data_IF_637371775420
#
_entry.id   IF_637371775420
#
_cell.length_a   1.000
_cell.length_b   1.000
_cell.length_c   1.000
_cell.angle_alpha   90.00
_cell.angle_beta   90.00
_cell.angle_gamma   90.00
#
_symmetry.space_group_name_H-M   'P 1'
#
loop_
_entity.id
_entity.type
_entity.pdbx_description
1 polymer ?
#
# COMPACT_ATOMS: atom_id res chain seq x y z
N UNK A 1 -21.14 8.44 -19.75
CA UNK A 1 -20.73 7.83 -20.18
C UNK A 1 -21.08 6.71 -20.03
N UNK A 2 -21.88 5.70 -20.50
CA UNK A 2 -22.26 4.09 -19.38
C UNK A 2 -20.83 3.27 -19.79
N UNK A 3 -20.36 3.26 -18.53
CA UNK A 3 -19.42 2.17 -18.15
C UNK A 3 -20.18 0.53 -17.33
N UNK A 4 -19.57 -0.41 -18.22
CA UNK A 4 -19.70 -1.90 -16.96
C UNK A 4 -19.37 -1.63 -15.25
N UNK A 5 -18.15 -1.32 -15.26
CA UNK A 5 -17.49 -1.30 -14.52
C UNK A 5 -16.62 -0.02 -14.39
N UNK A 6 -16.59 0.53 -12.37
CA UNK A 6 -15.50 1.46 -12.66
C UNK A 6 -14.50 0.72 -11.31
N UNK A 7 -13.42 1.65 -10.81
CA UNK A 7 -13.07 1.39 -9.48
C UNK A 7 -12.75 2.54 -8.47
N UNK A 8 -12.98 2.48 -7.56
CA UNK A 8 -12.90 3.82 -6.43
C UNK A 8 -12.01 3.32 -5.19
N UNK A 9 -10.91 3.77 -5.36
CA UNK A 9 -9.75 3.53 -4.82
C UNK A 9 -9.67 4.14 -3.50
N UNK A 10 -9.59 3.88 -2.25
CA UNK A 10 -9.29 4.16 -0.94
C UNK A 10 -8.07 4.57 -0.66
N UNK A 11 -7.51 5.66 -0.52
CA UNK A 11 -6.29 6.40 -0.48
C UNK A 11 -6.12 7.22 0.71
N UNK A 12 -6.91 7.40 1.59
CA UNK A 12 -7.09 9.00 2.30
C UNK A 12 -6.56 8.43 3.82
N UNK A 13 -5.85 7.27 3.88
CA UNK A 13 -5.59 6.41 5.70
C UNK A 13 -4.04 7.37 5.34
N UNK A 14 -4.20 7.48 6.92
CA UNK A 14 -3.07 8.32 7.66
C UNK A 14 -1.68 7.97 7.69
N UNK A 15 -1.73 6.24 7.89
CA UNK A 15 -0.74 5.40 7.89
C UNK A 15 0.18 5.37 9.42
N UNK A 16 -0.33 5.67 10.38
CA UNK A 16 -0.12 6.14 11.56
C UNK A 16 0.73 4.89 12.19
N UNK A 17 0.81 3.94 12.05
CA UNK A 17 1.63 2.97 12.28
C UNK A 17 2.87 2.76 11.24
N UNK A 18 2.96 3.54 10.54
CA UNK A 18 4.49 3.78 10.00
C UNK A 18 5.15 4.94 10.53
N UNK A 19 4.49 5.47 11.10
CA UNK A 19 5.21 5.92 12.51
C UNK A 19 5.68 7.76 11.30
N UNK A 20 7.65 7.51 11.62
CA UNK A 20 8.22 8.75 10.82
C UNK A 20 8.62 8.80 9.53
N UNK A 21 7.92 7.23 9.11
CA UNK A 21 8.08 7.57 7.37
C UNK A 21 7.42 8.05 6.97
N UNK A 22 6.26 8.70 7.46
CA UNK A 22 4.08 8.60 6.59
C UNK A 22 4.00 10.60 7.28
N UNK A 23 4.97 10.76 8.49
CA UNK A 23 4.72 12.51 8.94
C UNK A 23 4.18 12.99 8.02
N UNK A 24 5.04 13.69 6.62
CA UNK A 24 4.27 14.24 5.56
C UNK A 24 4.23 13.92 4.00
N UNK A 25 3.79 12.51 4.56
CA UNK A 25 3.46 11.78 3.37
C UNK A 25 2.08 10.86 3.64
N UNK A 26 1.35 10.17 2.19
CA UNK A 26 0.58 9.70 2.90
C UNK A 26 0.42 8.04 2.45
N UNK A 27 0.20 7.19 3.29
CA UNK A 27 0.52 5.98 2.92
C UNK A 27 1.08 5.05 1.84
N UNK A 28 -0.49 5.35 0.82
CA UNK A 28 -0.19 5.32 -0.63
C UNK A 28 0.91 5.26 -1.51
N UNK A 29 1.55 6.80 -1.07
CA UNK A 29 2.74 7.42 -1.50
C UNK A 29 4.15 6.81 -1.10
N UNK A 30 4.28 5.55 -0.38
CA UNK A 30 5.40 5.24 0.00
C UNK A 30 5.92 4.38 -0.58
N UNK A 31 7.07 4.58 -0.72
CA UNK A 31 8.05 3.77 -1.31
C UNK A 31 8.41 2.75 -1.66
N UNK A 32 8.36 1.51 -2.20
CA UNK A 32 8.20 0.53 -2.23
C UNK A 32 9.02 -0.34 -3.37
N UNK A 33 10.08 -1.33 -3.35
CA UNK A 33 10.84 -2.02 -3.87
C UNK A 33 11.71 -1.64 -5.11
N UNK A 34 12.39 -0.27 -4.37
CA UNK A 34 13.34 0.48 -5.22
C UNK A 34 12.96 1.35 -6.38
N UNK A 35 11.65 1.46 -6.89
CA UNK A 35 10.84 2.03 -8.22
C UNK A 35 9.65 2.56 -8.33
N UNK A 36 8.81 1.49 -7.17
CA UNK A 36 7.64 1.51 -7.17
C UNK A 36 7.07 2.61 -6.16
N UNK A 37 5.57 3.06 -5.68
CA UNK A 37 4.99 3.34 -4.76
C UNK A 37 3.73 2.60 -4.59
N UNK A 38 3.28 2.07 -3.38
CA UNK A 38 2.06 1.41 -3.07
C UNK A 38 1.09 1.66 -3.90
N UNK A 39 0.61 3.06 -4.18
CA UNK A 39 -0.30 3.07 -5.00
C UNK A 39 -0.36 2.63 -6.24
N UNK A 40 0.91 2.20 -7.27
CA UNK A 40 1.36 1.96 -8.31
C UNK A 40 0.63 0.44 -8.50
N UNK A 41 0.53 -0.58 -7.54
CA UNK A 41 -0.01 -1.75 -7.74
C UNK A 41 -1.63 -1.59 -7.96
N UNK A 42 -2.64 -1.41 -7.17
CA UNK A 42 -3.78 -0.87 -7.48
C UNK A 42 -4.26 -0.09 -8.69
N UNK A 43 -3.37 0.29 -9.26
CA UNK A 43 -3.51 1.27 -10.30
C UNK A 43 -3.39 0.20 -11.81
N UNK A 44 -2.10 -0.24 -11.26
CA UNK A 44 -1.46 -1.06 -12.44
C UNK A 44 -2.68 -2.28 -13.04
N UNK A 45 -3.24 -2.88 -11.58
CA UNK A 45 -3.89 -4.31 -11.45
C UNK A 45 -5.88 -3.22 -11.98
N UNK A 46 -6.09 -1.66 -11.98
CA UNK A 46 -6.81 -1.31 -12.80
C UNK A 46 -7.01 -2.06 -14.41
N UNK A 47 -5.49 -0.96 -15.20
CA UNK A 47 -5.37 -1.09 -16.18
C UNK A 47 -5.22 -2.54 -16.79
N UNK A 48 -4.55 -3.46 -16.38
CA UNK A 48 -4.63 -4.55 -16.72
C UNK A 48 -5.75 -5.30 -16.64
N UNK A 49 -6.60 -5.18 -16.03
CA UNK A 49 -8.01 -5.78 -15.61
C UNK A 49 -9.01 -5.26 -16.87
N UNK A 50 -8.49 -4.02 -17.66
CA UNK A 50 -9.07 -3.46 -18.53
C UNK A 50 -10.51 -2.47 -17.84
N UNK A 51 -10.18 -1.63 -16.31
CA UNK A 51 -10.76 -0.79 -15.64
C UNK A 51 -10.32 0.22 -16.13
N UNK A 52 -10.67 1.44 -17.07
CA UNK A 52 -9.94 2.24 -17.25
C UNK A 52 -10.55 3.68 -16.52
N UNK A 53 -11.64 3.80 -15.62
CA UNK A 53 -11.94 4.72 -15.38
C UNK A 53 -11.65 4.52 -13.45
N UNK A 54 -11.22 5.29 -12.93
CA UNK A 54 -10.48 5.23 -11.35
C UNK A 54 -10.95 6.35 -10.72
N UNK A 55 -11.33 6.87 -9.55
CA UNK A 55 -11.98 7.48 -8.60
C UNK A 55 -10.80 6.85 -7.67
N UNK A 56 -10.05 7.67 -7.06
CA UNK A 56 -8.96 8.11 -5.82
C UNK A 56 -9.41 8.53 -5.03
N UNK A 57 -10.04 8.28 -3.82
CA UNK A 57 -10.11 9.13 -2.73
C UNK A 57 -8.86 9.25 -1.45
N UNK A 58 -8.33 10.69 -1.91
CA UNK A 58 -7.50 11.42 -1.09
C UNK A 58 -7.80 11.96 0.27
N UNK A 59 -7.55 12.16 1.27
CA UNK A 59 -8.06 13.10 2.14
C UNK A 59 -6.66 13.62 3.48
N UNK A 60 -5.65 12.48 3.51
CA UNK A 60 -4.61 12.97 4.79
C UNK A 60 -3.46 13.25 3.53
N UNK A 61 -2.34 14.45 3.75
CA UNK A 61 -1.79 14.62 2.83
C UNK A 61 -1.37 14.35 1.51
N UNK A 62 -2.87 15.27 0.81
CA UNK A 62 -3.08 15.09 0.26
C UNK A 62 -1.92 15.20 -1.79
N UNK A 63 -0.63 16.15 -1.13
CA UNK A 63 0.08 17.11 -2.32
C UNK A 63 1.04 16.32 -2.90
N UNK A 64 1.33 15.32 -2.03
CA UNK A 64 2.46 14.55 -2.62
C UNK A 64 2.30 13.07 -3.59
N UNK A 65 0.65 12.53 -2.97
CA UNK A 65 -0.24 12.29 -3.30
C UNK A 65 -0.59 12.10 -4.82
N UNK A 66 -1.03 13.60 -4.90
CA UNK A 66 -1.77 13.79 -5.86
C UNK A 66 -0.79 14.49 -7.03
N UNK A 67 0.09 14.97 -6.48
CA UNK A 67 1.33 15.15 -7.65
C UNK A 67 2.05 13.93 -7.82
N UNK A 68 2.09 12.78 -7.50
CA UNK A 68 2.44 11.36 -7.78
C UNK A 68 1.82 10.56 -9.44
N UNK A 69 0.37 10.73 -8.85
CA UNK A 69 -0.56 10.42 -9.53
C UNK A 69 -0.77 10.91 -10.70
N UNK A 70 -1.04 12.70 -10.65
CA UNK A 70 -0.72 13.77 -11.74
C UNK A 70 -2.24 12.99 -12.53
N UNK A 71 -2.17 13.46 -14.08
CA UNK A 71 -3.15 12.80 -14.83
C UNK A 71 -3.34 10.92 -14.91
N UNK A 72 -2.36 10.48 -14.66
CA UNK A 72 -2.51 8.78 -14.78
C UNK A 72 -1.65 8.41 -15.88
N UNK A 73 -0.93 9.26 -16.72
CA UNK A 73 0.10 8.90 -18.03
C UNK A 73 0.52 7.56 -17.60
N UNK A 74 1.27 7.15 -16.02
CA UNK A 74 2.09 6.16 -16.42
C UNK A 74 1.38 5.01 -16.00
N UNK A 75 0.20 4.80 -15.79
CA UNK A 75 -0.62 3.77 -15.71
C UNK A 75 -1.55 3.46 -16.90
N UNK A 76 -1.70 4.10 -18.04
CA UNK A 76 -2.46 4.56 -19.38
C UNK A 76 -4.09 4.68 -18.30
N UNK A 77 -4.07 5.23 -17.25
CA UNK A 77 -5.00 5.91 -17.30
C UNK A 77 -5.54 7.60 -17.26
N UNK A 78 -5.38 7.88 -18.46
CA UNK A 78 -5.39 9.44 -19.01
C UNK A 78 -6.29 9.62 -19.77
N UNK A 79 -7.20 8.84 -20.08
CA UNK A 79 -8.14 8.50 -21.55
C UNK A 79 -8.75 9.51 -21.50
N UNK A 80 -8.91 10.40 -22.31
CA UNK A 80 -10.43 11.25 -22.55
C UNK A 80 -11.70 11.05 -22.34
N UNK A 81 -12.04 9.53 -21.94
CA UNK A 81 -13.86 8.59 -21.42
C UNK A 81 -13.64 8.33 -20.23
N UNK A 82 -12.74 8.08 -19.36
CA UNK A 82 -12.23 7.78 -18.09
C UNK A 82 -10.91 8.52 -17.52
N UNK A 83 -9.80 7.30 -17.46
CA UNK A 83 -8.84 7.90 -16.68
C UNK A 83 -8.94 7.78 -15.34
N UNK A 84 -7.83 8.36 -14.57
CA UNK A 84 -7.87 8.40 -12.77
C UNK A 84 -8.51 10.25 -12.81
N UNK A 85 -8.93 9.94 -11.75
CA UNK A 85 -9.82 11.01 -10.94
C UNK A 85 -9.57 11.30 -9.48
N UNK A 86 -9.05 12.59 -8.74
CA UNK A 86 -8.57 11.91 -7.98
C UNK A 86 -9.97 13.25 -7.16
N UNK A 87 -10.26 12.59 -6.03
CA UNK A 87 -11.51 13.21 -5.30
C UNK A 87 -11.21 12.83 -3.87
N UNK A 88 -10.84 14.24 -3.70
CA UNK A 88 -10.48 14.81 -2.29
C UNK A 88 -12.18 15.36 -1.48
N UNK A 89 -11.99 15.52 -0.28
CA UNK A 89 -13.60 15.46 0.24
C UNK A 89 -13.77 17.22 0.22
N UNK A 90 -14.73 17.38 -0.40
CA UNK A 90 -15.33 18.88 -0.62
C UNK A 90 -16.69 19.88 0.03
N UNK A 91 -16.67 21.00 0.21
CA UNK A 91 -17.74 21.73 0.36
C UNK A 91 -18.76 22.11 -0.60
N UNK A 92 -19.50 21.44 -0.41
CA UNK A 92 -21.09 21.10 -0.98
C UNK A 92 -21.86 22.61 -0.62
N UNK A 93 -23.18 22.62 -1.49
CA UNK A 93 -24.47 23.28 -0.67
C UNK A 93 -24.53 23.74 0.58
N UNK A 94 -25.17 22.28 0.91
CA UNK A 94 -24.87 21.79 1.68
C UNK A 94 -24.08 21.44 3.54
N UNK A 95 -22.88 22.21 2.91
CA UNK A 95 -21.61 21.84 4.18
C UNK A 95 -20.70 20.87 3.43
N UNK A 96 -19.76 20.67 3.66
CA UNK A 96 -18.46 18.99 3.72
C UNK A 96 -18.20 19.41 4.95
N UNK A 97 -17.69 17.61 5.17
CA UNK A 97 -16.70 17.33 6.23
C UNK A 97 -15.86 16.37 5.35
N UNK A 98 -15.00 16.38 6.15
CA UNK A 98 -13.77 14.94 6.17
C UNK A 98 -14.56 13.79 5.51
N UNK A 99 -14.37 12.58 5.40
CA UNK A 99 -14.50 11.61 5.59
C UNK A 99 -14.81 10.72 6.09
N UNK A 100 -15.44 10.38 7.24
CA UNK A 100 -15.69 10.03 8.42
C UNK A 100 -15.25 8.32 8.38
N UNK A 101 -15.31 7.83 7.07
CA UNK A 101 -15.02 6.26 6.83
C UNK A 101 -14.73 6.08 5.97
N UNK A 102 -14.36 4.99 5.29
CA UNK A 102 -14.65 4.23 4.28
C UNK A 102 -15.88 3.93 2.89
N UNK A 103 -16.78 3.79 3.50
CA UNK A 103 -18.49 4.02 3.20
C UNK A 103 -18.76 5.39 2.84
N UNK A 104 -18.41 6.32 4.14
CA UNK A 104 -19.02 7.36 3.75
C UNK A 104 -17.93 8.02 2.43
N UNK A 105 -16.83 7.83 2.39
CA UNK A 105 -15.80 8.13 1.09
C UNK A 105 -16.68 8.24 -0.03
N UNK A 106 -16.86 6.97 -0.28
CA UNK A 106 -17.77 6.70 -1.34
C UNK A 106 -19.29 7.61 -1.79
N UNK A 107 -19.90 7.47 0.21
CA UNK A 107 -20.94 8.11 -0.24
C UNK A 107 -21.25 9.16 -0.37
N UNK A 108 -20.05 10.14 -0.08
CA UNK A 108 -19.63 11.71 -0.61
C UNK A 108 -19.54 11.73 -2.12
N UNK A 109 -19.62 10.65 -2.83
CA UNK A 109 -19.10 10.69 -4.38
C UNK A 109 -19.73 9.26 -4.89
N UNK A 110 -20.82 9.79 -4.94
CA UNK A 110 -22.08 8.88 -5.73
C UNK A 110 -22.04 9.78 -6.72
N UNK A 111 -22.03 10.86 -6.87
CA UNK A 111 -22.23 12.10 -7.97
C UNK A 111 -20.96 11.63 -9.19
N UNK A 112 -20.10 11.76 -8.11
CA UNK A 112 -18.79 10.76 -10.06
C UNK A 112 -19.26 9.53 -10.34
N UNK A 113 -19.45 8.77 -9.30
CA UNK A 113 -19.67 7.30 -9.66
C UNK A 113 -21.44 7.39 -11.00
N UNK A 114 -22.08 8.15 -10.49
CA UNK A 114 -23.16 8.12 -11.77
C UNK A 114 -23.29 8.69 -12.77
N UNK A 115 -21.84 9.86 -12.86
CA UNK A 115 -21.26 10.01 -14.32
C UNK A 115 -21.21 8.86 -15.15
N UNK A 116 -20.95 7.71 -14.80
CA UNK A 116 -20.73 7.30 -15.67
C UNK A 116 -21.30 5.66 -16.03
N UNK A 117 -22.78 5.54 -15.07
CA UNK A 117 -23.78 4.53 -15.02
C UNK A 117 -23.53 3.29 -14.86
N UNK A 118 -22.60 2.69 -14.10
CA UNK A 118 -21.74 1.74 -13.97
C UNK A 118 -22.99 0.42 -13.32
N UNK A 119 -22.31 -0.64 -13.82
CA UNK A 119 -23.75 -1.66 -12.70
C UNK A 119 -22.93 -2.29 -12.08
N UNK A 120 -21.31 -2.26 -12.37
CA UNK A 120 -20.74 -2.94 -10.96
C UNK A 120 -19.29 -1.41 -10.31
N UNK A 121 -19.36 -1.66 -9.23
CA UNK A 121 -18.12 -0.59 -8.85
C UNK A 121 -16.85 -1.78 -7.75
N UNK A 122 -15.92 -1.61 -8.08
CA UNK A 122 -15.05 -2.26 -7.37
C UNK A 122 -14.03 -1.36 -6.31
N UNK A 123 -14.31 -1.80 -5.21
CA UNK A 123 -13.63 -0.85 -3.79
C UNK A 123 -12.20 -1.47 -3.95
N UNK A 124 -11.47 -0.86 -3.60
CA UNK A 124 -10.20 -0.99 -3.47
C UNK A 124 -9.11 -0.40 -2.04
N UNK A 125 -8.51 -1.16 -1.61
CA UNK A 125 -7.50 -0.58 -0.80
C UNK A 125 -6.38 -0.03 -1.57
N UNK A 126 -5.92 1.15 -1.08
CA UNK A 126 -4.45 1.64 -1.96
C UNK A 126 -3.22 1.70 -0.84
N UNK A 127 -3.44 0.23 0.24
CA UNK A 127 -1.78 0.26 0.92
C UNK A 127 -1.56 -1.06 1.14
N UNK A 128 -1.59 -1.91 -0.04
CA UNK A 128 -1.33 -3.23 -0.62
C UNK A 128 -0.73 -3.50 -1.65
N UNK A 129 0.37 -4.32 -1.65
CA UNK A 129 1.42 -5.37 -2.08
C UNK A 129 0.58 -6.41 -3.17
N UNK A 130 0.39 -6.43 -4.06
CA UNK A 130 -0.47 -7.93 -4.81
C UNK A 130 -0.48 -7.50 -6.00
N UNK A 131 -0.52 -8.75 -7.25
CA UNK A 131 -1.12 -8.48 -8.35
C UNK A 131 -2.39 -8.95 -8.87
N UNK A 132 -3.57 -8.72 -8.70
CA UNK A 132 -4.51 -9.32 -9.34
C UNK A 132 -5.29 -8.91 -10.51
N UNK A 133 -6.34 -9.70 -11.05
CA UNK A 133 -6.71 -9.45 -12.31
C UNK A 133 -8.55 -9.35 -11.35
N UNK A 134 -8.63 -8.55 -11.72
CA UNK A 134 -10.21 -7.70 -11.11
C UNK A 134 -11.20 -8.37 -12.01
N UNK A 135 -11.11 -8.41 -13.23
CA UNK A 135 -12.07 -9.09 -14.12
C UNK A 135 -12.80 -10.16 -13.95
N UNK A 136 -11.63 -11.08 -13.47
CA UNK A 136 -11.81 -12.61 -13.01
C UNK A 136 -12.99 -12.40 -11.47
N UNK A 137 -12.71 -11.58 -10.79
CA UNK A 137 -13.64 -10.88 -9.52
C UNK A 137 -15.20 -10.60 -9.98
N UNK A 138 -14.68 -10.00 -10.86
CA UNK A 138 -15.96 -9.65 -11.73
C UNK A 138 -16.82 -10.14 -12.24
N UNK A 139 -16.55 -11.21 -12.95
CA UNK A 139 -16.90 -12.29 -13.66
C UNK A 139 -17.36 -13.51 -12.93
N UNK A 140 -16.89 -13.74 -11.50
CA UNK A 140 -17.42 -14.42 -10.33
C UNK A 140 -19.04 -13.89 -9.74
N UNK A 141 -18.47 -12.57 -9.80
CA UNK A 141 -20.12 -11.40 -9.26
C UNK A 141 -21.24 -11.85 -9.88
N UNK A 142 -20.89 -11.61 -11.37
CA UNK A 142 -22.08 -11.92 -12.38
C UNK A 142 -22.37 -13.52 -12.31
N UNK A 143 -21.40 -14.09 -12.14
CA UNK A 143 -21.88 -15.42 -12.23
C UNK A 143 -22.60 -15.77 -11.40
N UNK A 144 -22.23 -15.57 -9.98
CA UNK A 144 -23.49 -15.95 -8.69
C UNK A 144 -24.83 -14.86 -8.33
N UNK A 145 -24.78 -13.68 -9.44
CA UNK A 145 -25.34 -13.08 -9.12
C UNK A 145 -25.21 -12.16 -7.71
N UNK A 146 -24.38 -11.57 -7.31
CA UNK A 146 -24.37 -11.50 -5.73
C UNK A 146 -24.57 -10.20 -5.96
N UNK A 147 -24.40 -9.57 -4.60
CA UNK A 147 -25.18 -7.84 -3.87
C UNK A 147 -23.70 -7.51 -4.15
N UNK A 148 -22.64 -8.62 -3.64
CA UNK A 148 -21.35 -8.07 -3.03
C UNK A 148 -20.42 -8.99 -3.24
N UNK A 149 -19.60 -9.49 -3.79
CA UNK A 149 -18.30 -9.90 -3.69
C UNK A 149 -17.14 -9.85 -3.09
N UNK A 150 -16.30 -10.40 -2.42
CA UNK A 150 -15.11 -10.21 -1.55
C UNK A 150 -13.89 -10.73 -1.53
N UNK A 151 -12.97 -10.20 -1.94
CA UNK A 151 -11.80 -11.29 -2.17
C UNK A 151 -11.37 -11.42 -0.59
N UNK A 152 -10.84 -12.81 -0.89
CA UNK A 152 -10.05 -13.31 0.58
C UNK A 152 -9.16 -14.01 0.32
N UNK A 153 -8.31 -14.22 1.33
CA UNK A 153 -6.78 -15.05 1.10
C UNK A 153 -7.17 -15.53 2.73
N UNK A 154 -7.06 -16.76 2.86
CA UNK A 154 -6.30 -17.64 4.03
C UNK A 154 -5.17 -17.04 4.59
N UNK A 155 -5.41 -16.55 5.87
CA UNK A 155 -3.86 -16.11 6.80
C UNK A 155 -3.41 -16.74 8.00
N UNK A 156 -2.15 -16.64 8.17
CA UNK A 156 -1.60 -17.73 9.68
C UNK A 156 -3.08 -17.25 10.75
N UNK A 157 -4.15 -18.04 11.89
CA UNK A 157 -4.39 -17.82 12.72
C UNK A 157 -4.03 -16.50 13.55
N UNK A 158 -3.00 -16.79 13.87
CA UNK A 158 -2.15 -15.57 15.09
C UNK A 158 -2.76 -14.41 14.18
N UNK A 159 -2.98 -14.17 12.95
CA UNK A 159 -2.95 -13.04 12.30
C UNK A 159 -4.27 -12.56 11.82
N UNK A 160 -5.01 -13.46 11.62
CA UNK A 160 -6.53 -13.67 11.48
C UNK A 160 -7.40 -12.21 12.71
N UNK A 161 -7.08 -12.17 13.50
CA UNK A 161 -7.82 -11.09 14.63
C UNK A 161 -7.41 -9.34 13.93
N UNK A 162 -6.24 -9.40 12.78
CA UNK A 162 -6.27 -8.50 12.39
C UNK A 162 -6.90 -8.00 11.48
N UNK A 163 -7.66 -8.41 10.88
CA UNK A 163 -8.92 -8.35 9.48
C UNK A 163 -9.92 -8.89 9.76
N UNK A 164 -10.88 -8.09 8.79
CA UNK A 164 -12.46 -8.68 8.78
C UNK A 164 -12.22 -10.12 8.37
N UNK A 165 -12.95 -11.02 9.21
CA UNK A 165 -12.65 -12.63 8.93
C UNK A 165 -14.45 -13.11 8.33
N UNK A 166 -14.75 -14.05 7.56
CA UNK A 166 -15.87 -14.84 6.99
C UNK A 166 -15.55 -16.48 6.93
N UNK A 167 -16.94 -16.59 7.39
CA UNK A 167 -17.21 -18.00 7.15
C UNK A 167 -17.88 -18.42 5.79
N UNK A 168 -18.25 -18.86 5.04
CA UNK A 168 -18.84 -19.56 3.80
C UNK A 168 -19.23 -20.57 3.86
N UNK A 169 -20.37 -20.75 2.75
CA UNK A 169 -20.84 -22.25 2.64
C UNK A 169 -19.67 -23.25 1.28
N UNK A 170 -20.40 -23.88 0.95
CA UNK A 170 -19.90 -25.28 0.15
C UNK A 170 -19.58 -24.41 -1.54
N UNK A 171 -20.18 -23.43 -1.51
CA UNK A 171 -20.17 -22.55 -3.00
C UNK A 171 -19.44 -21.31 -2.78
N UNK A 172 -18.62 -21.17 -1.33
CA UNK A 172 -17.91 -19.60 -1.39
C UNK A 172 -19.42 -18.61 -1.00
N UNK A 173 -20.26 -18.83 -0.64
CA UNK A 173 -21.50 -17.93 -0.39
C UNK A 173 -20.89 -17.63 1.15
N UNK A 174 -21.36 -16.55 1.51
CA UNK A 174 -20.88 -15.36 2.90
C UNK A 174 -21.66 -16.28 3.45
N UNK A 175 -21.74 -16.73 4.74
CA UNK A 175 -22.70 -16.77 5.89
C UNK A 175 -22.40 -16.16 7.15
N UNK A 176 -21.07 -15.69 7.57
CA UNK A 176 -21.03 -14.55 8.42
C UNK A 176 -19.68 -13.92 8.20
N UNK A 177 -19.53 -12.25 8.78
CA UNK A 177 -18.68 -11.48 8.82
C UNK A 177 -18.68 -10.82 10.12
N UNK A 178 -17.06 -11.11 10.18
CA UNK A 178 -16.77 -10.40 11.63
C UNK A 178 -15.22 -9.28 11.41
N UNK A 179 -16.07 -8.38 11.63
CA UNK A 179 -14.71 -6.71 11.79
C UNK A 179 -13.22 -7.46 12.99
N UNK A 180 -12.31 -7.97 12.82
CA UNK A 180 -11.84 -8.13 13.39
C UNK A 180 -11.85 -8.48 15.08
N UNK A 181 -12.15 -9.52 14.81
CA UNK A 181 -12.70 -10.37 16.12
C UNK A 181 -11.49 -10.76 16.95
N UNK A 182 -12.02 -10.85 18.32
CA UNK A 182 -11.06 -11.46 18.88
C UNK A 182 -10.61 -12.74 19.22
N UNK A 183 -12.05 -13.42 18.66
CA UNK A 183 -11.74 -14.71 18.58
C UNK A 183 -12.25 -15.44 17.12
N UNK A 184 -11.34 -15.53 16.31
CA UNK A 184 -11.73 -15.42 15.03
C UNK A 184 -12.45 -16.91 14.54
N UNK A 185 -13.64 -17.38 14.09
CA UNK A 185 -14.27 -18.42 13.59
C UNK A 185 -12.91 -19.24 12.59
N UNK A 186 -12.30 -18.57 11.91
CA UNK A 186 -12.18 -18.83 10.44
C UNK A 186 -10.72 -18.23 10.36
N UNK A 187 -10.14 -18.56 9.27
CA UNK A 187 -8.08 -17.88 9.12
C UNK A 187 -9.08 -17.28 7.49
N UNK A 188 -10.04 -16.83 7.26
CA UNK A 188 -10.72 -16.20 5.77
C UNK A 188 -10.90 -15.00 5.53
N UNK A 189 -9.15 -14.53 5.70
CA UNK A 189 -9.19 -12.74 5.79
C UNK A 189 -10.31 -12.19 4.58
N UNK A 190 -10.51 -10.81 4.64
CA UNK A 190 -11.18 -10.09 3.74
C UNK A 190 -9.15 -9.09 3.27
N UNK A 191 -9.37 -9.35 1.95
CA UNK A 191 -8.18 -8.51 1.03
C UNK A 191 -8.93 -6.86 1.24
N UNK A 192 -9.90 -6.42 2.04
CA UNK A 192 -10.21 -5.15 1.75
C UNK A 192 -10.58 -4.81 0.13
N UNK A 193 -10.59 -5.42 -0.73
CA UNK A 193 -11.11 -5.98 -2.29
C UNK A 193 -12.02 -5.82 -2.63
N UNK A 194 -13.05 -5.25 -2.97
CA UNK A 194 -14.75 -5.64 -2.82
C UNK A 194 -15.46 -5.43 -4.66
N UNK A 195 -16.20 -6.20 -5.00
CA UNK A 195 -16.96 -5.79 -6.33
C UNK A 195 -18.73 -5.36 -5.30
N UNK A 196 -19.39 -4.77 -6.09
CA UNK A 196 -20.62 -4.68 -5.31
C UNK A 196 -21.68 -3.98 -7.00
N UNK A 197 -22.64 -4.92 -7.12
CA UNK A 197 -23.61 -4.71 -7.53
C UNK A 197 -23.71 -2.68 -7.72
N UNK A 198 -23.77 -1.80 -8.30
CA UNK A 198 -23.99 -0.09 -8.20
C UNK A 198 -25.58 0.25 -7.32
N UNK A 199 -26.32 -0.24 -7.69
CA UNK A 199 -27.65 0.09 -7.36
C UNK A 199 -28.05 -0.16 -5.87
N UNK A 200 -27.37 -1.27 -6.02
CA UNK A 200 -27.55 -2.13 -4.06
C UNK A 200 -26.86 -1.51 -3.38
N UNK A 201 -25.34 -1.52 -3.55
CA UNK A 201 -24.05 -0.88 -3.08
C UNK A 201 -25.06 0.87 -2.43
N UNK A 202 -25.08 1.34 -3.51
CA UNK A 202 -25.87 3.04 -3.28
C UNK A 202 -26.65 3.01 -2.03
N UNK A 203 -27.61 2.15 -2.08
CA UNK A 203 -29.20 2.07 -1.32
C UNK A 203 -28.12 2.05 -0.09
N UNK A 204 -27.88 0.84 0.54
CA UNK A 204 -26.81 0.61 1.78
C UNK A 204 -26.12 2.11 2.11
N UNK A 205 -25.25 2.33 1.10
CA UNK A 205 -24.63 4.02 1.65
C UNK A 205 -25.61 5.12 1.87
N UNK A 206 -26.85 5.43 1.20
CA UNK A 206 -27.67 5.76 1.66
C UNK A 206 -27.96 6.15 3.01
N UNK A 207 -28.45 4.59 3.25
CA UNK A 207 -28.93 4.00 4.78
C UNK A 207 -27.98 4.08 5.58
N UNK A 208 -26.69 4.00 5.77
CA UNK A 208 -25.55 3.90 6.48
C UNK A 208 -25.20 5.28 6.77
N UNK A 209 -25.22 6.50 5.45
CA UNK A 209 -25.00 8.06 6.15
C UNK A 209 -26.22 8.49 7.10
N UNK A 210 -27.38 8.31 6.66
CA UNK A 210 -28.69 8.22 7.61
C UNK A 210 -28.39 7.60 9.12
N UNK A 211 -28.28 6.88 9.29
CA UNK A 211 -28.18 6.10 10.84
C UNK A 211 -26.99 7.18 11.40
N UNK A 212 -27.09 7.99 12.52
CA UNK A 212 -26.13 8.38 13.31
C UNK A 212 -25.74 8.33 14.49
N UNK A 213 -25.81 6.34 14.46
CA UNK A 213 -25.13 5.73 14.88
C UNK A 213 -23.93 4.96 14.05
N UNK A 214 -23.60 5.31 12.51
CA UNK A 214 -23.11 3.83 11.83
C UNK A 214 -21.60 5.14 12.40
N UNK A 215 -20.22 4.03 12.20
CA UNK A 215 -18.74 4.24 12.05
C UNK A 215 -18.50 4.55 10.45
N UNK A 216 -19.60 4.34 9.57
CA UNK A 216 -19.67 4.87 7.65
C UNK A 216 -18.24 3.76 7.67
N UNK A 217 -18.32 2.64 8.09
CA UNK A 217 -17.00 1.72 7.78
C UNK A 217 -18.05 0.36 6.73
N UNK A 218 -17.32 0.30 5.69
CA UNK A 218 -17.30 -1.24 5.16
C UNK A 218 -17.83 -2.19 6.03
N UNK A 219 -16.51 -2.90 6.49
CA UNK A 219 -16.42 -4.12 7.34
C UNK A 219 -17.66 -3.85 9.04
N UNK A 220 -17.57 -2.45 9.39
CA UNK A 220 -18.37 -2.59 10.76
C UNK A 220 -20.00 -2.07 10.28
N UNK A 221 -20.32 -1.67 9.43
CA UNK A 221 -21.73 -1.43 9.02
C UNK A 221 -22.23 -2.17 7.56
N UNK A 222 -21.39 -1.39 6.77
CA UNK A 222 -22.15 -1.96 4.95
C UNK A 222 -22.02 -3.49 5.03
N UNK A 223 -21.52 -3.93 4.90
CA UNK A 223 -21.46 -5.43 4.91
C UNK A 223 -22.04 -6.31 5.71
N UNK A 224 -21.93 -6.11 7.26
CA UNK A 224 -22.64 -6.72 8.21
C UNK A 224 -24.06 -6.46 7.86
N UNK A 225 -24.88 -5.29 7.63
CA UNK A 225 -26.33 -4.29 7.11
C UNK A 225 -26.80 -5.44 5.96
N UNK A 226 -25.84 -5.38 4.99
CA UNK A 226 -26.45 -6.53 3.51
C UNK A 226 -26.48 -7.78 4.19
N UNK A 227 -25.21 -8.50 4.81
CA UNK A 227 -25.77 -9.91 5.34
C UNK A 227 -26.95 -10.05 6.15
N UNK A 228 -26.98 -9.33 7.14
CA UNK A 228 -28.23 -9.00 7.86
C UNK A 228 -29.70 -9.55 7.33
N UNK A 229 -29.84 -8.28 5.74
CA UNK A 229 -31.27 -8.35 4.61
C UNK A 229 -31.05 -9.36 4.02
N UNK A 230 -30.03 -10.76 4.04
CA UNK A 230 -29.78 -11.87 3.18
C UNK A 230 -29.82 -11.64 2.23
N UNK A 231 -29.21 -10.28 1.41
CA UNK A 231 -27.94 -10.14 0.29
C UNK A 231 -27.03 -11.68 -0.08
N UNK A 232 -27.28 -11.51 -1.21
CA UNK A 232 -26.21 -12.72 -1.69
C UNK A 232 -25.10 -11.97 -1.82
N UNK A 233 -24.03 -12.54 -0.88
CA UNK A 233 -22.43 -12.33 -0.68
C UNK A 233 -21.60 -13.39 -0.93
N UNK A 234 -20.79 -12.86 -1.91
CA UNK A 234 -19.85 -14.36 -2.31
C UNK A 234 -18.41 -13.81 -2.25
N UNK A 235 -17.68 -14.72 -1.56
CA UNK A 235 -16.09 -14.71 -1.24
C UNK A 235 -15.68 -15.17 -2.99
N UNK A 236 -14.41 -14.55 -3.27
CA UNK A 236 -13.29 -14.94 -4.16
C UNK A 236 -12.16 -15.05 -3.93
N UNK A 237 -12.01 -16.22 -3.85
CA UNK A 237 -10.40 -17.02 -3.31
C UNK A 237 -9.77 -16.34 -4.11
N UNK A 238 -8.71 -15.39 -3.66
CA UNK A 238 -7.50 -14.68 -4.41
C UNK A 238 -6.34 -16.02 -4.02
N UNK A 239 -5.40 -16.36 -5.16
CA UNK A 239 -4.09 -17.13 -5.28
C UNK A 239 -2.93 -16.21 -5.16
N UNK A 240 -2.05 -15.74 -5.04
CA UNK A 240 -0.94 -15.00 -5.17
C UNK A 240 -0.64 -14.27 -4.13
N UNK A 241 0.57 -13.47 -4.16
CA UNK A 241 1.34 -12.67 -3.25
C UNK A 241 0.45 -11.75 -3.00
N UNK A 242 0.18 -11.30 -1.72
CA UNK A 242 -0.72 -10.01 -1.11
C UNK A 242 -0.15 -9.78 0.64
N UNK A 243 0.23 -8.74 0.48
CA UNK A 243 0.34 -8.05 2.06
C UNK A 243 0.47 -6.45 1.69
N UNK A 244 -0.38 -6.15 3.22
CA UNK A 244 -0.86 -5.10 4.10
C UNK A 244 0.91 -4.60 4.80
N UNK A 245 1.11 -3.32 3.59
CA UNK A 245 2.38 -2.97 4.32
C UNK A 245 1.65 -1.80 5.29
N UNK A 246 1.28 -2.23 6.12
CA UNK A 246 0.48 -0.80 7.14
C UNK A 246 1.40 -0.98 8.51
N UNK A 247 2.30 -1.75 8.75
CA UNK A 247 3.56 -1.66 9.73
C UNK A 247 5.09 -1.20 9.42
N UNK A 248 5.93 -0.85 9.95
CA UNK A 248 6.84 -1.06 9.69
C UNK A 248 8.03 -2.36 8.99
N UNK A 249 7.63 -3.56 9.99
CA UNK A 249 8.12 -5.15 9.60
C UNK A 249 7.41 -5.34 8.59
N UNK A 250 5.60 -5.12 8.21
CA UNK A 250 5.57 -5.82 7.12
C UNK A 250 5.58 -4.42 6.05
N UNK A 251 6.37 -3.38 5.54
CA UNK A 251 6.47 -2.49 4.74
C UNK A 251 8.27 -3.50 4.36
N UNK A 252 8.95 -3.42 5.40
CA UNK A 252 10.56 -4.15 5.69
C UNK A 252 10.40 -5.32 4.81
N UNK A 253 9.73 -6.37 5.36
CA UNK A 253 9.14 -7.68 4.88
C UNK A 253 9.42 -8.08 3.39
N UNK A 254 8.19 -6.70 2.80
CA UNK A 254 7.66 -7.04 1.49
C UNK A 254 8.68 -6.51 0.72
N UNK A 255 9.71 -5.06 0.80
CA UNK A 255 10.67 -5.27 0.40
C UNK A 255 11.54 -6.44 0.18
N UNK A 256 11.47 -6.96 1.11
CA UNK A 256 13.02 -8.27 1.39
C UNK A 256 12.25 -9.44 0.66
N UNK A 257 11.03 -9.29 0.45
CA UNK A 257 10.26 -10.68 -0.34
C UNK A 257 10.53 -10.46 -1.75
N UNK A 258 10.46 -9.38 -2.73
CA UNK A 258 11.10 -8.74 -3.39
C UNK A 258 12.17 -9.58 -3.59
N UNK A 259 13.06 -9.57 -3.15
CA UNK A 259 13.80 -10.04 -3.37
C UNK A 259 14.89 -12.03 -3.39
N UNK A 260 13.65 -12.62 -2.59
CA UNK A 260 13.15 -13.63 -3.02
C UNK A 260 12.51 -14.11 -3.88
N UNK A 261 12.98 -15.39 -4.86
CA UNK A 261 12.14 -15.68 -6.07
C UNK A 261 11.31 -16.78 -5.51
N UNK A 262 10.71 -17.81 -4.23
CA UNK A 262 10.27 -18.35 -3.41
C UNK A 262 8.83 -17.56 -2.93
N UNK A 263 9.29 -15.97 -2.63
CA UNK A 263 7.75 -15.24 -2.00
C UNK A 263 6.41 -15.36 -2.70
N UNK A 264 6.59 -15.50 -4.52
CA UNK A 264 5.93 -15.77 -5.42
C UNK A 264 5.67 -14.16 -5.55
N UNK A 265 6.01 -12.89 -5.02
CA UNK A 265 5.83 -11.64 -5.53
C UNK A 265 7.10 -11.51 -6.73
N UNK A 266 6.59 -11.89 -8.57
CA UNK A 266 7.61 -11.73 -9.28
C UNK A 266 6.85 -10.52 -9.91
N UNK A 267 7.94 -9.09 -9.64
CA UNK A 267 8.11 -7.92 -10.46
C UNK A 267 8.50 -7.74 -12.08
N UNK A 268 9.19 -8.84 -12.07
CA UNK A 268 9.75 -8.76 -13.39
C UNK A 268 8.76 -9.91 -14.89
N UNK A 269 7.01 -10.36 -13.78
CA UNK A 269 6.33 -10.37 -15.08
C UNK A 269 5.93 -9.53 -15.88
N UNK A 270 6.25 -10.12 -17.19
CA UNK A 270 5.87 -8.84 -18.58
C UNK A 270 4.34 -9.12 -18.86
N UNK A 271 3.64 -10.41 -18.38
CA UNK A 271 1.96 -10.61 -18.51
C UNK A 271 1.49 -10.03 -17.76
N UNK A 272 1.86 -9.41 -16.38
CA UNK A 272 1.11 -8.72 -15.87
C UNK A 272 2.27 -7.65 -14.72
N UNK A 273 2.37 -6.65 -15.65
CA UNK A 273 3.35 -5.49 -15.52
C UNK A 273 2.63 -4.42 -14.06
N UNK A 274 3.69 -4.12 -13.47
CA UNK A 274 3.22 -2.89 -12.41
C UNK A 274 3.93 -1.88 -13.15
N UNK A 275 3.13 -0.87 -13.73
CA UNK A 275 3.49 0.73 -14.15
C UNK A 275 3.97 1.34 -12.80
N UNK A 276 4.86 2.25 -13.50
CA UNK A 276 5.23 3.28 -11.88
C UNK A 276 5.49 4.64 -12.59
N UNK A 277 5.76 5.51 -12.40
CA UNK A 277 6.15 7.26 -12.44
C UNK A 277 7.77 6.68 -12.60
N UNK A 278 8.18 7.03 -14.14
CA UNK A 278 9.83 6.79 -14.17
C UNK A 278 10.38 8.70 -13.71
N UNK A 279 10.83 8.25 -12.90
CA UNK A 279 12.12 9.15 -12.27
C UNK A 279 13.38 9.51 -13.85
N UNK A 280 13.36 10.83 -14.01
CA UNK A 280 14.35 11.38 -14.68
C UNK A 280 15.86 11.10 -14.04
N UNK A 281 16.64 9.98 -13.87
CA UNK A 281 17.56 9.92 -13.42
C UNK A 281 19.13 9.16 -14.54
N UNK A 282 20.19 9.52 -14.38
CA UNK A 282 21.36 8.72 -15.14
C UNK A 282 20.98 7.03 -15.15
N UNK A 283 21.51 6.49 -15.43
CA UNK A 283 22.08 4.95 -15.28
C UNK A 283 22.62 5.15 -13.93
N UNK A 284 22.48 3.69 -13.45
CA UNK A 284 23.52 3.37 -12.32
C UNK A 284 24.88 3.50 -12.05
N UNK A 285 25.89 4.34 -11.34
CA UNK A 285 27.07 3.66 -11.71
C UNK A 285 27.47 2.87 -10.18
N UNK A 286 28.65 2.07 -10.53
CA UNK A 286 29.28 0.90 -10.11
C UNK A 286 30.58 1.60 -10.02
N UNK A 287 30.89 1.44 -9.03
CA UNK A 287 32.37 1.73 -8.58
C UNK A 287 33.45 0.64 -8.74
N UNK A 288 34.58 0.41 -9.16
CA UNK A 288 35.71 -0.90 -9.18
C UNK A 288 35.49 -1.72 -8.00
N UNK A 289 35.59 -0.86 -6.70
CA UNK A 289 35.49 -1.74 -5.54
C UNK A 289 34.33 -1.83 -5.26
N UNK A 290 32.86 -1.65 -5.68
CA UNK A 290 31.49 -1.85 -5.43
C UNK A 290 31.23 -3.23 -5.24
N UNK A 291 30.79 -3.90 -4.01
CA UNK A 291 30.23 -5.62 -3.87
C UNK A 291 28.67 -5.24 -3.81
N UNK A 292 28.01 -5.59 -4.83
CA UNK A 292 26.52 -6.33 -4.89
C UNK A 292 26.18 -7.64 -4.96
N UNK A 293 25.67 -8.04 -3.70
CA UNK A 293 24.68 -9.30 -3.88
C UNK A 293 23.18 -8.98 -3.27
N UNK A 294 22.47 -9.91 -4.22
CA UNK A 294 21.07 -10.19 -3.31
C UNK A 294 20.54 -9.05 -3.29
N UNK A 295 20.42 -8.04 -4.11
CA UNK A 295 20.11 -6.42 -3.71
C UNK A 295 19.20 -5.83 -5.10
N UNK A 296 18.50 -5.54 -4.44
CA UNK A 296 17.73 -4.15 -6.03
C UNK A 296 18.22 -2.84 -6.33
N UNK A 297 18.40 -2.10 -7.28
CA UNK A 297 18.95 -0.77 -7.09
C UNK A 297 18.62 0.35 -8.34
N UNK A 298 18.65 1.48 -8.40
CA UNK A 298 17.89 2.08 -9.12
C UNK A 298 18.51 3.07 -9.87
N UNK A 299 18.22 3.95 -10.72
CA UNK A 299 18.77 4.70 -11.38
C UNK A 299 19.08 6.02 -10.70
N UNK A 300 20.24 6.64 -11.35
CA UNK A 300 20.93 7.62 -10.70
C UNK A 300 21.70 6.99 -9.60
N UNK A 301 21.71 6.28 -8.83
CA UNK A 301 22.45 5.31 -7.60
C UNK A 301 23.97 5.39 -8.32
N UNK A 302 24.63 5.69 -7.07
CA UNK A 302 26.46 5.75 -7.16
C UNK A 302 26.63 4.66 -6.02
N UNK A 303 27.32 3.57 -6.08
CA UNK A 303 27.63 2.52 -5.84
C UNK A 303 28.87 2.49 -5.65
N UNK A 304 30.23 2.92 -4.81
CA UNK A 304 31.39 2.37 -4.21
C UNK A 304 31.35 1.15 -3.18
N UNK A 305 30.84 1.10 -2.52
CA UNK A 305 30.83 0.22 -1.53
C UNK A 305 30.00 -0.90 -1.44
N UNK A 306 29.84 -1.58 -0.05
CA UNK A 306 28.99 -3.22 -0.07
C UNK A 306 27.73 -3.18 -0.25
N UNK A 307 26.80 -3.60 -1.48
CA UNK A 307 25.43 -3.83 -0.62
C UNK A 307 24.74 -5.16 -0.96
N UNK A 308 24.35 -5.62 0.46
CA UNK A 308 23.46 -7.26 0.55
C UNK A 308 22.34 -7.06 1.08
N UNK A 309 21.43 -7.96 0.36
CA UNK A 309 20.06 -8.38 0.77
C UNK A 309 19.30 -6.58 0.82
N UNK A 310 19.40 -6.32 0.35
CA UNK A 310 18.93 -4.82 0.26
C UNK A 310 18.33 -4.46 -1.08
N UNK A 311 17.26 -2.97 -0.65
CA UNK A 311 16.51 -2.89 -1.94
C UNK A 311 16.53 -1.34 -1.46
N UNK A 312 17.56 -0.28 -3.00
CA UNK A 312 18.23 0.72 -3.32
C UNK A 312 16.92 1.62 -4.17
N UNK A 313 16.16 2.76 -3.88
CA UNK A 313 15.82 3.30 -4.73
C UNK A 313 16.58 4.70 -5.22
N UNK A 314 15.80 5.36 -6.28
CA UNK A 314 16.61 5.87 -7.22
C UNK A 314 17.72 6.50 -6.38
N UNK A 315 18.78 7.41 -6.86
CA UNK A 315 19.55 8.53 -6.81
C UNK A 315 20.03 8.16 -5.84
N UNK A 316 20.03 7.13 -4.95
CA UNK A 316 21.04 6.15 -3.69
C UNK A 316 22.76 6.67 -3.62
N UNK A 317 23.39 7.04 -3.12
CA UNK A 317 24.87 6.81 -3.18
C UNK A 317 24.99 6.08 -1.91
N UNK A 318 25.79 5.40 -1.98
CA UNK A 318 26.65 3.97 -1.37
C UNK A 318 28.49 4.68 -1.14
N UNK A 319 28.97 5.46 -0.13
CA UNK A 319 30.27 5.62 -0.53
C UNK A 319 31.58 4.71 -0.66
N UNK A 320 32.99 4.64 -0.88
CA UNK A 320 33.72 3.41 -0.69
C UNK A 320 34.19 3.30 1.10
N UNK A 321 34.17 1.66 0.80
CA UNK A 321 34.42 1.22 1.89
C UNK A 321 32.82 0.88 2.94
N UNK A 322 31.71 1.46 2.64
CA UNK A 322 30.38 1.83 2.95
C UNK A 322 30.17 0.46 3.02
N UNK A 323 28.78 -0.14 3.70
CA UNK A 323 28.03 -1.52 4.05
C UNK A 323 26.75 -1.13 4.22
N UNK A 324 25.73 -1.77 3.41
CA UNK A 324 24.53 -1.59 3.56
C UNK A 324 23.96 -3.27 3.28
N UNK A 325 23.31 -3.16 4.52
CA UNK A 325 22.99 -4.63 4.41
C UNK A 325 21.33 -5.15 5.12
N UNK A 326 20.67 -5.65 4.52
CA UNK A 326 18.86 -6.11 4.63
C UNK A 326 18.33 -4.66 5.07
N UNK A 327 18.65 -3.70 4.60
CA UNK A 327 18.01 -2.41 4.41
C UNK A 327 17.13 -2.20 3.09
N UNK A 328 16.69 -0.83 3.68
CA UNK A 328 15.43 -0.59 2.25
C UNK A 328 15.80 1.31 2.54
N UNK A 329 16.60 1.91 1.63
CA UNK A 329 17.14 3.02 1.14
C UNK A 329 16.03 3.69 -0.07
N UNK A 330 15.20 4.54 0.42
CA UNK A 330 14.50 5.57 -0.06
C UNK A 330 15.21 6.40 -0.97
N UNK A 331 14.23 6.78 -1.79
CA UNK A 331 14.94 8.27 -3.22
C UNK A 331 16.04 9.04 -1.92
N UNK A 332 17.37 9.60 -2.41
CA UNK A 332 18.05 10.44 -2.58
C UNK A 332 18.95 9.97 -1.39
N UNK A 333 18.74 9.03 -0.87
CA UNK A 333 19.59 8.57 0.36
C UNK A 333 20.64 8.53 0.25
N UNK A 334 21.97 8.85 1.22
CA UNK A 334 23.45 9.22 1.07
C UNK A 334 24.07 8.30 2.36
N UNK A 335 24.62 7.12 2.14
CA UNK A 335 25.36 6.55 2.84
C UNK A 335 26.64 7.11 2.65
N UNK A 336 27.44 7.75 3.76
CA UNK A 336 29.15 8.28 3.27
C UNK A 336 29.89 7.05 3.59
N UNK A 337 31.52 7.46 3.28
CA UNK A 337 32.60 6.22 3.27
C UNK A 337 32.55 6.05 4.75
N UNK A 338 32.74 4.63 4.43
CA UNK A 338 32.84 4.09 5.31
C UNK A 338 31.62 3.49 6.84
N UNK A 339 30.56 4.32 6.67
CA UNK A 339 29.51 4.32 7.78
C UNK A 339 28.93 2.72 6.99
N UNK A 340 28.34 2.26 8.34
CA UNK A 340 27.63 0.62 8.50
C UNK A 340 25.62 1.30 8.34
N UNK A 341 25.34 0.34 7.42
CA UNK A 341 23.82 0.27 8.04
C UNK A 341 23.11 -1.12 7.24
N UNK A 342 22.57 -1.65 8.32
CA UNK A 342 21.96 -2.80 8.62
C UNK A 342 20.99 -3.04 9.41
N UNK A 343 19.85 -3.62 8.79
CA UNK A 343 18.21 -4.13 9.50
C UNK A 343 17.67 -2.56 9.54
N UNK A 344 17.14 -1.83 8.70
CA UNK A 344 17.14 0.00 8.53
C UNK A 344 15.75 -0.04 7.38
N UNK A 345 15.51 1.09 7.25
CA UNK A 345 14.59 1.72 6.84
C UNK A 345 15.08 3.30 6.56
N UNK A 346 15.23 3.77 5.55
CA UNK A 346 15.73 4.92 5.72
C UNK A 346 14.74 6.07 4.30
N UNK A 347 14.30 7.29 5.68
CA UNK A 347 13.19 8.09 4.73
C UNK A 347 14.14 8.43 3.34
N UNK A 348 13.37 9.29 2.57
CA UNK A 348 13.87 10.36 1.32
C UNK A 348 14.88 11.63 1.53
N UNK A 349 15.92 11.70 1.37
CA UNK A 349 17.08 12.37 0.95
C UNK A 349 18.02 12.37 2.60
N UNK A 350 17.95 10.84 3.04
CA UNK A 350 18.76 10.89 4.54
C UNK A 350 20.19 10.82 3.91
N UNK A 351 20.57 11.51 4.66
CA UNK A 351 22.53 11.48 4.66
C UNK A 351 23.28 10.50 6.33
N UNK A 352 23.77 9.32 5.73
CA UNK A 352 24.60 9.14 6.78
C UNK A 352 26.22 9.58 6.97
N UNK A 353 26.57 9.67 7.97
CA UNK A 353 27.77 10.41 7.77
C UNK A 353 28.84 9.86 8.14
N UNK A 354 30.42 10.15 7.49
CA UNK A 354 31.06 9.06 7.51
C UNK A 354 31.51 8.33 8.99
N UNK A 355 31.60 6.61 8.65
CA UNK A 355 32.24 5.83 9.49
C UNK A 355 30.78 5.94 10.82
N UNK A 356 29.70 5.95 10.40
CA UNK A 356 28.24 6.25 11.30
C UNK A 356 28.36 4.46 11.25
N UNK A 357 27.61 3.68 12.44
CA UNK A 357 26.62 2.24 12.85
C UNK A 357 25.60 2.75 13.08
N UNK A 358 24.08 1.99 12.04
CA UNK A 358 23.47 2.26 12.15
C UNK A 358 22.78 1.36 11.80
N UNK A 359 21.74 0.75 13.44
CA UNK A 359 20.95 -0.88 13.17
C UNK A 359 21.96 -1.71 13.37
N UNK A 360 21.72 -3.22 13.12
CA UNK A 360 22.67 -4.33 14.04
C UNK A 360 21.49 -5.26 13.68
N UNK A 361 22.46 -6.89 13.78
CA UNK A 361 22.17 -7.85 13.14
C UNK A 361 20.92 -8.85 14.11
N UNK A 362 19.61 -9.37 14.20
CA UNK A 362 19.29 -9.82 15.23
C UNK A 362 20.27 -10.44 16.14
N UNK A 363 20.87 -11.29 15.42
CA UNK A 363 21.86 -12.15 16.33
C UNK A 363 23.06 -11.74 17.52
N UNK A 364 23.65 -10.55 17.12
CA UNK A 364 24.79 -9.82 17.56
C UNK A 364 24.38 -8.56 18.95
N UNK A 365 23.17 -8.06 18.78
CA UNK A 365 22.86 -6.74 19.29
C UNK A 365 21.70 -6.57 19.78
N UNK A 366 20.34 -7.65 20.08
CA UNK A 366 19.18 -8.33 20.68
C UNK A 366 19.04 -7.14 21.88
N UNK A 367 18.85 -6.09 21.59
CA UNK A 367 17.84 -5.57 22.82
C UNK A 367 16.28 -6.58 22.87
N UNK A 368 15.94 -6.58 23.65
CA UNK A 368 14.59 -7.19 24.04
C UNK A 368 13.64 -6.04 24.10
N UNK A 369 13.13 -5.71 23.00
CA UNK A 369 12.86 -6.48 21.51
C UNK A 369 13.70 -5.86 20.98
N UNK A 370 14.16 -6.78 19.99
CA UNK A 370 14.75 -6.38 18.66
C UNK A 370 13.80 -5.47 17.86
N UNK A 371 14.66 -4.34 16.78
CA UNK A 371 13.27 -4.28 15.87
C UNK A 371 13.91 -3.01 14.94
N UNK A 372 13.71 -2.88 13.61
CA UNK A 372 13.71 -2.64 13.07
C UNK A 372 14.55 -0.50 13.22
N UNK A 373 15.87 -0.11 13.01
CA UNK A 373 16.18 1.08 12.59
C UNK A 373 15.59 1.81 11.61
N UNK A 374 15.08 3.16 11.67
CA UNK A 374 13.98 3.90 10.92
C UNK A 374 14.09 5.28 10.90
N UNK A 375 14.91 5.74 9.73
CA UNK A 375 15.01 7.16 9.76
C UNK A 375 13.88 8.01 9.22
N UNK A 376 13.42 9.34 9.56
CA UNK A 376 12.47 9.89 8.80
C UNK A 376 13.19 10.77 7.84
N UNK A 377 12.29 11.19 6.74
CA UNK A 377 13.41 11.86 5.17
C UNK A 377 12.93 13.18 5.66
N UNK A 378 14.74 13.37 5.43
CA UNK A 378 15.21 14.08 5.22
C UNK A 378 16.71 14.31 6.63
N UNK A 379 16.40 13.34 7.51
CA UNK A 379 16.97 13.03 8.56
C UNK A 379 18.69 13.36 8.46
N UNK A 380 19.85 13.73 8.53
CA UNK A 380 20.92 13.71 8.91
C UNK A 380 21.57 13.21 9.83
N UNK A 381 22.76 12.22 9.78
CA UNK A 381 23.60 11.57 10.93
C UNK A 381 25.09 12.40 10.72
N UNK A 382 25.34 12.88 12.01
CA UNK A 382 26.79 13.27 12.19
C UNK A 382 27.92 12.70 11.44
N UNK A 383 28.94 12.55 11.37
CA UNK A 383 30.13 11.53 11.42
C UNK A 383 30.56 10.91 12.79
N UNK A 384 30.24 9.72 12.54
CA UNK A 384 31.08 8.71 13.33
C UNK A 384 29.80 8.51 14.63
N UNK A 385 28.74 8.69 14.12
CA UNK A 385 27.37 8.39 15.36
C UNK A 385 27.01 7.10 15.40
N UNK A 386 26.46 6.39 16.45
CA UNK A 386 25.94 5.34 16.59
C UNK A 386 24.66 5.15 16.71
N UNK A 387 23.65 4.69 15.95
CA UNK A 387 22.57 4.36 16.72
C UNK A 387 21.75 2.54 16.67
N UNK A 388 21.46 2.69 17.56
CA UNK A 388 21.38 1.32 18.15
C UNK A 388 19.86 0.68 17.17
N UNK A 389 20.00 -1.12 16.91
CA UNK A 389 19.01 -1.50 17.04
C UNK A 389 17.28 -0.64 17.24
N UNK A 390 16.11 -0.86 16.61
CA UNK A 390 15.02 -0.28 16.98
C UNK A 390 14.69 0.96 16.76
N UNK A 391 15.72 1.96 16.78
CA UNK A 391 15.63 3.14 17.02
C UNK A 391 15.02 3.92 15.90
N UNK A 392 14.17 4.67 16.66
CA UNK A 392 13.15 5.53 15.25
C UNK A 392 13.72 6.83 15.78
N UNK A 393 14.36 7.53 14.51
CA UNK A 393 14.74 8.81 14.27
C UNK A 393 13.99 10.01 13.87
N UNK A 394 13.69 11.06 14.30
CA UNK A 394 12.88 12.47 13.63
C UNK A 394 13.88 12.58 12.57
N UNK A 395 13.12 13.88 11.69
CA UNK A 395 14.38 14.86 10.93
C UNK A 395 15.39 15.28 11.43
N UNK A 396 14.94 15.56 12.65
CA UNK A 396 16.05 16.65 13.60
C UNK A 396 17.07 15.78 14.19
N UNK A 397 17.26 14.10 13.51
CA UNK A 397 17.55 13.08 14.45
C UNK A 397 17.65 12.62 15.70
N UNK A 398 16.22 12.67 16.61
CA UNK A 398 15.99 12.83 17.69
C UNK A 398 15.31 11.72 17.62
N UNK A 399 15.40 11.06 18.67
CA UNK A 399 14.55 9.52 19.21
C UNK A 399 13.14 9.59 19.31
N UNK A 400 12.24 9.17 19.18
CA UNK A 400 11.10 8.96 18.49
C UNK A 400 10.81 8.09 19.29
N UNK A 401 9.13 7.79 20.62
CA UNK A 401 8.92 5.99 20.40
C UNK A 401 7.78 5.64 19.49
N UNK A 402 8.12 4.63 19.76
CA UNK A 402 6.84 3.77 18.80
C UNK A 402 5.93 3.86 19.23
#
# INVERSE_FOLDING_TARGET
MKKECIAMLLAGGQGSRLYVLTGDMAKPAVPFGGKYSIIDFPLSNCTNSGIDTVGVLTQYRPLELNSYIGSGVPWDLDGSTGGVHILPPYMGSKGGTWYKGTANAIYQNIGFINLYDPEYVVILSGDHIYKMDYSKMVERHKAVGAACTISVMEVPWSEASRFGIMSVDENDLITEFAEKPKEPKSNLASMGIYVFTWKTLRRYLEADEANPNSENDFGKNVIPAMLGDGERMAAYRFSGYWKDVGTLESLWDANMDMLSPESGLDLLDESWPIYARSVNAPPAFLGRRCQISHSAFNRGSDLEGTVENSVLAPNVTVGEGARVSYSVLFPGVTVEPGAVVEYAILGEDCRIGRNCCLGGTPEETAPDPWGLTVLAPGCVLEDEKRVRPGVMLNKNGEEVSR
#
